data_IF_000332116034
#
_entry.id   IF_000332116034
#
_cell.length_a   1.000
_cell.length_b   1.000
_cell.length_c   1.000
_cell.angle_alpha   90.00
_cell.angle_beta   90.00
_cell.angle_gamma   90.00
#
_symmetry.space_group_name_H-M   'P 1'
#
loop_
_entity.id
_entity.type
_entity.pdbx_description
1 polymer ?
#
# COMPACT_ATOMS: atom_id res chain seq x y z
N UNK A 1 -19.55 -18.79 0.59
CA UNK A 1 -19.59 -20.41 0.75
C UNK A 1 -20.19 -20.78 2.10
N UNK A 2 -20.67 -22.25 1.01
CA UNK A 2 -21.66 -23.18 2.31
C UNK A 2 -20.45 -23.59 2.95
N UNK A 3 -21.19 -22.87 4.55
CA UNK A 3 -20.47 -24.17 5.66
C UNK A 3 -20.08 -25.30 5.79
N UNK A 4 -19.82 -25.95 6.63
CA UNK A 4 -19.94 -27.66 6.23
C UNK A 4 -20.90 -28.42 6.64
N UNK A 5 -22.18 -27.83 7.84
CA UNK A 5 -23.25 -28.23 8.40
C UNK A 5 -24.75 -27.73 7.21
N UNK A 6 -24.25 -27.05 6.03
CA UNK A 6 -25.13 -26.85 5.18
C UNK A 6 -25.67 -27.71 4.30
N UNK A 7 -27.41 -28.40 4.72
CA UNK A 7 -28.15 -29.37 4.45
C UNK A 7 -28.37 -29.03 3.29
N UNK A 8 -28.68 -27.42 2.38
CA UNK A 8 -28.63 -27.53 0.67
C UNK A 8 -27.58 -26.41 0.66
N UNK A 9 -26.27 -26.82 -0.59
CA UNK A 9 -25.85 -25.86 -1.66
C UNK A 9 -26.96 -25.93 -2.43
N UNK A 10 -26.08 -24.45 -3.38
CA UNK A 10 -27.40 -24.33 -4.88
C UNK A 10 -27.30 -25.51 -5.61
N UNK A 11 -26.33 -26.69 -5.70
CA UNK A 11 -26.82 -27.90 -6.62
C UNK A 11 -27.66 -28.33 -5.78
N UNK A 12 -27.51 -28.46 -4.31
CA UNK A 12 -29.07 -29.32 -3.67
C UNK A 12 -30.40 -28.57 -4.20
N UNK A 13 -30.72 -27.04 -4.01
CA UNK A 13 -31.48 -26.44 -4.00
C UNK A 13 -32.13 -27.08 -5.84
N UNK A 14 -30.93 -26.53 -6.98
CA UNK A 14 -31.66 -26.96 -8.09
C UNK A 14 -32.15 -28.40 -7.90
N UNK A 15 -31.72 -29.52 -7.45
CA UNK A 15 -32.45 -31.37 -7.25
C UNK A 15 -33.64 -30.86 -7.01
N UNK A 16 -33.70 -30.15 -5.94
CA UNK A 16 -35.13 -29.88 -5.11
C UNK A 16 -36.03 -29.48 -6.14
N UNK A 17 -36.01 -28.17 -6.92
CA UNK A 17 -36.87 -27.90 -7.67
C UNK A 17 -36.98 -28.77 -8.99
N UNK A 18 -35.79 -29.21 -9.50
CA UNK A 18 -35.68 -30.50 -10.49
C UNK A 18 -36.78 -31.56 -10.51
N UNK A 19 -37.06 -31.99 -8.97
CA UNK A 19 -38.07 -33.42 -8.76
C UNK A 19 -39.45 -32.93 -8.91
N UNK A 20 -39.55 -31.69 -8.49
CA UNK A 20 -40.87 -30.73 -7.63
C UNK A 20 -41.46 -30.26 -9.18
N UNK A 21 -41.12 -29.41 -9.34
CA UNK A 21 -41.26 -28.87 -11.04
C UNK A 21 -41.37 -29.37 -12.37
N UNK A 22 -40.59 -30.40 -12.30
CA UNK A 22 -39.97 -30.94 -13.75
C UNK A 22 -40.63 -32.64 -13.50
N UNK A 23 -40.00 -33.17 -12.11
CA UNK A 23 -40.50 -34.68 -12.52
C UNK A 23 -41.80 -34.97 -11.78
N UNK A 24 -42.30 -33.63 -11.06
CA UNK A 24 -43.98 -33.48 -10.68
C UNK A 24 -43.72 -34.02 -9.36
N UNK A 25 -42.92 -34.12 -8.26
CA UNK A 25 -43.22 -34.96 -7.12
C UNK A 25 -43.66 -33.90 -6.16
N UNK A 26 -44.70 -34.61 -5.45
CA UNK A 26 -45.11 -33.83 -4.44
C UNK A 26 -43.88 -33.26 -3.10
N UNK A 27 -43.77 -32.23 -2.81
CA UNK A 27 -43.01 -31.33 -2.51
C UNK A 27 -42.26 -31.83 -0.68
N UNK A 28 -43.49 -32.36 0.17
CA UNK A 28 -43.59 -33.08 1.03
C UNK A 28 -42.44 -34.51 1.12
N UNK A 29 -42.58 -35.38 -0.18
CA UNK A 29 -41.39 -36.31 -0.03
C UNK A 29 -40.08 -35.89 -0.98
N UNK A 30 -40.12 -34.35 -1.62
CA UNK A 30 -38.89 -34.64 -1.61
C UNK A 30 -38.14 -34.26 -0.40
N UNK A 31 -38.79 -32.85 0.21
CA UNK A 31 -38.12 -32.24 1.60
C UNK A 31 -37.72 -33.47 2.54
N UNK A 32 -38.45 -34.52 2.64
CA UNK A 32 -38.27 -35.57 3.65
C UNK A 32 -36.96 -36.57 2.90
N UNK A 33 -36.73 -36.67 1.97
CA UNK A 33 -35.46 -36.88 1.17
C UNK A 33 -34.23 -36.76 1.51
N UNK A 34 -34.56 -35.42 0.65
CA UNK A 34 -33.18 -34.84 1.12
C UNK A 34 -33.43 -33.90 3.07
N UNK A 35 -33.77 -34.42 4.24
CA UNK A 35 -33.47 -33.72 5.09
C UNK A 35 -34.14 -32.71 5.52
N UNK A 36 -34.93 -31.86 4.65
CA UNK A 36 -35.32 -30.50 5.37
C UNK A 36 -36.46 -30.37 5.38
N UNK A 37 -37.21 -29.19 6.58
CA UNK A 37 -38.16 -29.19 6.39
C UNK A 37 -39.49 -28.58 4.85
N UNK A 38 -40.80 -28.87 5.18
CA UNK A 38 -41.36 -28.44 4.43
C UNK A 38 -41.28 -26.91 3.98
N UNK A 39 -40.86 -26.11 4.58
CA UNK A 39 -41.55 -25.00 4.91
C UNK A 39 -39.61 -24.74 3.88
N UNK A 40 -38.45 -25.01 4.33
CA UNK A 40 -37.66 -24.88 3.66
C UNK A 40 -37.96 -25.03 2.16
N UNK A 41 -38.29 -26.22 1.68
CA UNK A 41 -38.35 -26.75 0.44
C UNK A 41 -39.31 -25.62 0.05
N UNK A 42 -40.83 -25.25 0.48
CA UNK A 42 -41.50 -24.37 -0.59
C UNK A 42 -41.23 -22.75 -0.64
N UNK A 43 -40.02 -22.49 0.57
CA UNK A 43 -39.73 -21.22 0.27
C UNK A 43 -38.34 -21.02 -1.17
N UNK A 44 -37.63 -22.72 -1.13
CA UNK A 44 -36.62 -22.76 -2.25
C UNK A 44 -38.00 -22.93 -3.61
N UNK A 45 -38.74 -23.61 -4.17
CA UNK A 45 -39.53 -23.55 -5.02
C UNK A 45 -40.00 -21.99 -5.22
N UNK A 46 -40.87 -21.30 -4.24
CA UNK A 46 -41.13 -20.30 -4.55
C UNK A 46 -40.06 -19.54 -4.89
N UNK A 47 -38.94 -19.01 -4.70
CA UNK A 47 -37.88 -17.95 -5.04
C UNK A 47 -37.56 -18.51 -6.35
N UNK A 48 -37.68 -20.17 -6.87
CA UNK A 48 -37.66 -20.55 -8.55
C UNK A 48 -38.73 -19.84 -8.90
N UNK A 49 -39.79 -19.87 -9.01
CA UNK A 49 -40.75 -19.65 -8.87
C UNK A 49 -40.86 -18.13 -9.91
N UNK A 50 -40.44 -17.31 -8.45
CA UNK A 50 -40.21 -15.77 -8.88
C UNK A 50 -39.14 -15.07 -9.40
N UNK A 51 -37.47 -15.89 -9.29
CA UNK A 51 -36.23 -15.28 -10.05
C UNK A 51 -35.49 -16.92 -10.72
N UNK A 52 -36.09 -17.45 -11.18
CA UNK A 52 -35.78 -18.75 -12.24
C UNK A 52 -34.54 -19.82 -11.31
N UNK A 53 -33.39 -19.78 -12.28
CA UNK A 53 -32.32 -20.26 -11.48
C UNK A 53 -31.41 -19.45 -10.50
N UNK A 54 -31.18 -18.47 -11.22
CA UNK A 54 -30.62 -17.40 -10.36
C UNK A 54 -31.11 -17.19 -8.88
N UNK A 55 -32.32 -17.23 -8.42
CA UNK A 55 -33.20 -17.51 -7.16
C UNK A 55 -31.91 -18.01 -6.43
N UNK A 56 -31.55 -19.45 -6.32
CA UNK A 56 -31.42 -20.31 -6.35
C UNK A 56 -30.00 -20.04 -5.59
N UNK A 57 -29.38 -19.11 -5.59
CA UNK A 57 -27.77 -18.57 -5.21
C UNK A 57 -28.30 -18.05 -4.15
N UNK A 58 -27.29 -17.94 -3.34
CA UNK A 58 -27.52 -17.47 -1.42
C UNK A 58 -27.52 -15.84 -2.04
N UNK A 59 -28.37 -15.11 -1.48
CA UNK A 59 -28.45 -14.09 -1.40
C UNK A 59 -27.29 -13.06 -0.30
N UNK A 60 -27.37 -11.96 -0.47
CA UNK A 60 -26.39 -11.30 0.91
C UNK A 60 -27.28 -11.37 2.22
N UNK A 61 -26.79 -12.24 3.19
CA UNK A 61 -27.37 -11.89 4.53
C UNK A 61 -26.78 -10.59 4.59
N UNK A 62 -26.51 -9.66 4.73
CA UNK A 62 -25.88 -8.50 5.13
C UNK A 62 -27.06 -7.52 4.93
N UNK A 63 -27.57 -6.77 6.33
CA UNK A 63 -28.56 -6.11 6.30
C UNK A 63 -28.57 -4.51 5.48
N UNK A 64 -29.75 -5.10 5.11
CA UNK A 64 -30.24 -4.05 3.42
C UNK A 64 -29.74 -1.99 4.34
N UNK A 65 -29.85 -1.71 5.21
CA UNK A 65 -29.78 -1.13 6.32
C UNK A 65 -28.73 -0.89 7.72
N UNK A 66 -27.78 -0.25 7.59
CA UNK A 66 -27.00 -0.10 8.92
C UNK A 66 -27.16 1.37 9.58
N UNK A 67 -27.94 1.07 10.87
CA UNK A 67 -27.93 2.27 11.19
C UNK A 67 -27.17 3.27 11.65
N UNK A 68 -26.38 2.75 12.07
CA UNK A 68 -24.82 3.00 12.75
C UNK A 68 -23.54 3.68 11.56
N UNK A 69 -24.35 3.62 10.37
CA UNK A 69 -22.99 3.75 9.31
C UNK A 69 -22.66 5.34 9.52
N UNK A 70 -21.28 5.54 9.51
CA UNK A 70 -21.04 6.83 9.68
C UNK A 70 -21.29 7.55 8.31
N UNK A 71 -21.51 9.04 8.47
CA UNK A 71 -22.21 9.82 7.37
C UNK A 71 -21.08 10.01 5.92
N UNK A 72 -21.79 9.94 4.30
CA UNK A 72 -21.02 10.23 3.35
C UNK A 72 -20.30 11.81 4.13
N UNK A 73 -20.22 12.36 4.38
CA UNK A 73 -19.65 13.88 4.58
C UNK A 73 -18.65 13.41 5.80
N UNK A 74 -18.50 13.30 6.90
CA UNK A 74 -17.94 12.36 7.95
C UNK A 74 -16.99 11.54 6.94
N UNK A 75 -17.18 10.49 6.10
CA UNK A 75 -15.99 10.26 5.87
C UNK A 75 -15.11 10.81 4.88
N UNK A 76 -15.75 11.66 4.21
CA UNK A 76 -15.05 12.34 3.36
C UNK A 76 -14.14 13.52 3.54
N UNK A 77 -14.62 14.26 5.04
CA UNK A 77 -13.31 14.79 6.07
C UNK A 77 -12.64 13.63 6.51
N UNK A 78 -12.92 12.46 6.98
CA UNK A 78 -11.85 11.87 7.73
C UNK A 78 -10.46 11.35 5.83
N UNK A 79 -11.20 11.45 4.84
CA UNK A 79 -10.35 11.21 3.82
C UNK A 79 -9.07 12.26 3.66
N UNK A 80 -9.97 13.51 3.81
CA UNK A 80 -9.41 15.36 3.16
C UNK A 80 -8.34 15.32 4.50
N UNK A 81 -8.80 14.92 5.70
CA UNK A 81 -8.02 15.15 7.05
C UNK A 81 -6.37 14.15 6.64
N UNK A 82 -6.88 12.90 6.57
CA UNK A 82 -5.63 12.18 5.86
C UNK A 82 -5.15 12.36 4.87
N UNK A 83 -5.40 12.87 4.23
CA UNK A 83 -4.77 13.96 2.49
C UNK A 83 -3.62 14.55 2.88
N UNK A 84 -4.24 15.66 3.55
CA UNK A 84 -3.63 17.06 4.23
C UNK A 84 -2.50 16.88 4.57
N UNK A 85 -2.81 15.82 5.80
CA UNK A 85 -1.69 16.03 7.07
C UNK A 85 -0.85 14.50 7.08
N UNK A 86 -0.94 13.45 6.31
CA UNK A 86 -0.83 12.40 6.68
C UNK A 86 -0.50 11.83 8.19
N UNK A 87 -1.32 12.07 8.43
CA UNK A 87 -1.73 11.72 10.03
C UNK A 87 -2.02 9.68 10.81
N UNK A 88 -1.84 9.73 11.62
CA UNK A 88 -2.67 8.20 12.09
C UNK A 88 -3.56 8.52 12.37
N UNK A 89 -4.50 7.06 12.37
CA UNK A 89 -5.77 7.14 12.99
C UNK A 89 -6.22 7.76 14.24
N UNK A 90 -5.53 7.85 14.93
CA UNK A 90 -5.47 8.11 16.52
C UNK A 90 -5.62 9.70 16.34
N UNK A 91 -5.15 10.44 15.75
CA UNK A 91 -5.06 12.13 15.73
C UNK A 91 -6.46 12.72 14.79
N UNK A 92 -6.50 11.59 13.54
CA UNK A 92 -7.77 12.09 12.97
C UNK A 92 -9.13 11.44 13.70
N UNK A 93 -8.93 10.63 14.48
CA UNK A 93 -10.18 10.53 15.20
C UNK A 93 -10.14 11.63 16.67
N UNK A 94 -9.04 12.41 17.30
CA UNK A 94 -8.65 13.42 18.13
C UNK A 94 -10.09 14.50 17.38
N UNK A 95 -9.06 15.06 16.33
CA UNK A 95 -9.63 15.52 15.46
C UNK A 95 -11.10 15.95 15.36
N UNK A 96 -11.63 14.72 14.60
CA UNK A 96 -12.99 14.73 14.01
C UNK A 96 -13.93 13.90 14.39
N UNK A 97 -13.50 13.63 16.04
CA UNK A 97 -14.53 13.21 17.06
C UNK A 97 -15.04 11.23 16.55
N UNK A 98 -14.79 11.16 15.68
CA UNK A 98 -14.51 9.39 15.05
C UNK A 98 -14.06 8.13 15.56
N UNK A 99 -14.47 7.34 16.01
CA UNK A 99 -13.32 6.13 16.76
C UNK A 99 -12.90 6.00 16.01
N UNK A 100 -11.17 5.80 16.34
CA UNK A 100 -10.28 4.93 15.40
C UNK A 100 -10.27 4.04 14.95
N UNK A 101 -11.23 3.21 15.28
CA UNK A 101 -11.66 1.74 14.77
C UNK A 101 -12.07 1.90 13.29
N UNK A 102 -13.80 2.88 13.28
CA UNK A 102 -14.11 3.67 12.53
C UNK A 102 -12.88 4.07 11.99
N UNK A 103 -12.38 4.92 11.90
CA UNK A 103 -11.30 5.53 10.84
C UNK A 103 -10.54 4.47 9.98
N UNK A 104 -10.01 3.83 10.89
CA UNK A 104 -8.86 2.63 10.30
C UNK A 104 -10.20 1.84 8.79
N UNK A 105 -11.63 1.96 9.36
CA UNK A 105 -12.44 1.08 8.53
C UNK A 105 -13.01 1.79 7.25
N UNK A 106 -12.73 3.30 7.27
CA UNK A 106 -13.14 4.35 6.27
C UNK A 106 -11.81 4.35 5.43
N UNK A 107 -10.50 4.15 5.90
CA UNK A 107 -9.65 4.25 5.27
C UNK A 107 -9.34 3.61 3.63
N UNK A 108 -9.77 2.09 4.64
CA UNK A 108 -9.37 0.52 4.07
C UNK A 108 -10.58 0.84 3.03
N UNK A 109 -11.62 0.98 3.07
CA UNK A 109 -13.15 0.87 2.35
C UNK A 109 -13.13 2.10 0.96
N UNK A 110 -12.06 2.94 1.47
CA UNK A 110 -11.66 3.75 0.40
C UNK A 110 -10.27 3.43 -0.40
N UNK A 111 -9.66 2.48 -0.27
CA UNK A 111 -8.97 2.31 -0.65
C UNK A 111 -7.32 3.20 -0.39
N UNK A 112 -7.10 4.13 1.04
CA UNK A 112 -6.36 4.74 0.85
C UNK A 112 -5.03 3.81 1.39
N UNK A 113 -3.70 3.97 1.08
CA UNK A 113 -2.57 3.11 1.60
C UNK A 113 -2.09 3.49 3.18
N UNK A 114 -1.73 2.66 3.87
CA UNK A 114 -0.94 2.98 5.05
C UNK A 114 -0.19 3.98 5.13
N UNK A 115 0.09 5.14 6.20
CA UNK A 115 1.10 5.76 6.38
C UNK A 115 2.52 5.21 5.80
N UNK A 116 3.19 4.05 6.45
CA UNK A 116 4.28 3.29 6.53
C UNK A 116 4.68 3.29 4.41
N UNK A 117 3.65 3.04 3.73
CA UNK A 117 3.60 2.83 2.44
C UNK A 117 4.02 3.84 1.67
N UNK A 118 4.28 5.15 2.14
CA UNK A 118 4.07 6.66 1.53
C UNK A 118 5.37 7.16 2.28
N UNK A 119 5.71 7.75 0.66
CA UNK A 119 6.78 8.47 1.30
C UNK A 119 6.56 9.88 1.79
N UNK A 120 7.67 10.06 2.72
CA UNK A 120 7.08 11.66 4.28
C UNK A 120 7.18 12.50 3.61
N UNK A 121 7.89 13.02 2.36
CA UNK A 121 8.13 13.96 2.11
C UNK A 121 6.60 14.33 0.92
N UNK A 122 6.66 13.13 -0.26
CA UNK A 122 6.02 13.68 -1.48
C UNK A 122 4.65 12.96 -1.29
N UNK A 123 4.17 12.16 -0.21
CA UNK A 123 3.20 11.23 0.22
C UNK A 123 2.69 10.37 -1.10
N UNK A 124 3.36 10.34 -1.62
CA UNK A 124 3.04 9.02 -3.13
C UNK A 124 3.50 8.05 -2.83
N UNK A 125 3.38 7.10 -3.03
CA UNK A 125 3.14 5.34 -2.67
C UNK A 125 4.95 5.01 -2.66
N UNK A 126 5.50 4.77 -1.98
CA UNK A 126 6.49 3.91 -1.76
C UNK A 126 6.74 2.60 -2.92
N UNK A 127 6.93 3.25 -4.08
CA UNK A 127 6.92 1.89 -5.17
C UNK A 127 8.04 0.76 -4.30
N UNK A 128 7.65 -0.09 -4.06
CA UNK A 128 8.53 -1.21 -3.11
C UNK A 128 8.39 -2.22 -4.44
N UNK A 129 8.64 -1.57 -5.50
CA UNK A 129 9.40 -2.81 -6.38
C UNK A 129 10.94 -2.78 -6.16
N UNK A 130 11.06 -4.56 -5.53
CA UNK A 130 12.30 -4.82 -6.15
C UNK A 130 12.72 -4.49 -6.87
N UNK A 131 14.15 -4.31 -7.21
CA UNK A 131 14.41 -3.67 -8.88
C UNK A 131 13.82 -2.89 -9.67
N UNK A 132 14.10 -1.47 -9.93
CA UNK A 132 14.46 -0.95 -10.91
C UNK A 132 14.70 -2.08 -11.79
N UNK A 133 14.10 -3.15 -12.96
CA UNK A 133 14.07 -3.77 -13.51
C UNK A 133 15.39 -3.20 -14.52
N UNK A 134 15.37 -2.11 -14.64
CA UNK A 134 16.56 -1.21 -15.44
C UNK A 134 17.83 -0.96 -14.18
N UNK A 135 19.01 -1.82 -14.69
CA UNK A 135 19.90 -0.95 -14.15
C UNK A 135 20.64 -0.65 -14.94
N UNK A 136 21.12 0.87 -14.31
CA UNK A 136 21.51 1.88 -15.31
C UNK A 136 22.74 1.58 -15.61
N UNK A 137 23.55 1.05 -16.81
CA UNK A 137 24.99 0.55 -16.71
C UNK A 137 25.08 0.56 -17.95
N UNK A 138 26.18 1.68 -17.63
CA UNK A 138 26.95 1.81 -19.23
C UNK A 138 27.79 0.97 -19.59
N UNK A 139 27.82 0.88 -20.88
CA UNK A 139 28.70 -0.09 -21.35
C UNK A 139 30.03 -0.11 -21.72
N UNK A 140 30.84 0.96 -20.73
CA UNK A 140 32.36 1.01 -21.25
C UNK A 140 32.74 1.34 -19.72
N UNK A 141 34.05 0.81 -19.16
CA UNK A 141 34.79 1.63 -17.87
C UNK A 141 35.12 2.75 -18.14
N UNK A 142 34.28 3.87 -16.91
CA UNK A 142 34.71 5.09 -16.80
C UNK A 142 33.54 5.93 -17.12
N UNK A 143 32.55 4.89 -17.88
CA UNK A 143 30.96 5.75 -18.12
C UNK A 143 30.72 6.84 -17.64
N UNK A 144 30.69 5.98 -16.09
CA UNK A 144 29.85 6.39 -15.41
C UNK A 144 30.42 5.91 -13.51
N UNK A 145 30.61 6.91 -12.62
CA UNK A 145 31.34 6.48 -12.01
C UNK A 145 30.56 7.36 -10.76
N UNK A 146 29.87 6.37 -9.83
CA UNK A 146 29.11 6.41 -8.24
C UNK A 146 30.28 7.22 -7.31
N UNK A 147 29.96 8.66 -7.45
CA UNK A 147 30.86 8.94 -5.91
C UNK A 147 29.77 9.18 -4.61
N UNK A 148 30.12 8.57 -3.81
CA UNK A 148 29.55 9.01 -2.50
C UNK A 148 30.10 9.78 -1.24
N UNK A 149 29.90 10.27 -0.30
CA UNK A 149 30.81 10.96 0.47
C UNK A 149 30.22 10.39 2.19
N UNK A 150 30.42 9.28 2.68
CA UNK A 150 30.17 8.67 3.74
C UNK A 150 30.74 9.93 5.01
N UNK A 151 29.96 10.42 5.90
CA UNK A 151 30.42 11.23 7.09
C UNK A 151 30.54 10.03 8.28
N UNK A 152 31.92 9.09 8.53
CA UNK A 152 31.43 8.29 10.05
C UNK A 152 32.59 9.27 11.09
N UNK A 153 31.70 8.75 12.69
CA UNK A 153 32.11 9.32 13.42
C UNK A 153 34.25 8.93 13.47
N UNK A 154 34.78 9.90 14.23
CA UNK A 154 36.49 9.24 13.86
C UNK A 154 36.61 8.43 14.95
N UNK A 155 37.28 7.12 14.52
CA UNK A 155 37.45 6.12 15.89
C UNK A 155 38.93 6.64 16.69
N UNK A 156 39.30 7.21 17.86
CA UNK A 156 39.96 7.33 18.68
C UNK A 156 41.19 6.87 18.55
N UNK A 157 42.57 7.45 18.78
CA UNK A 157 43.70 6.36 18.79
C UNK A 157 43.55 5.67 19.99
N UNK A 158 44.08 4.56 19.57
CA UNK A 158 44.03 2.72 20.82
C UNK A 158 41.99 2.42 20.96
N UNK A 159 41.52 2.75 19.68
CA UNK A 159 40.14 1.91 19.13
C UNK A 159 38.90 2.78 19.87
N UNK A 160 37.84 2.25 19.14
CA UNK A 160 36.77 2.92 20.08
C UNK A 160 36.22 2.08 21.55
N UNK A 161 34.79 2.09 21.88
CA UNK A 161 34.28 1.57 22.64
C UNK A 161 34.57 -0.24 23.14
N UNK A 162 34.80 -0.89 21.70
CA UNK A 162 34.45 -2.40 21.67
C UNK A 162 35.99 -2.76 21.72
N UNK A 163 37.24 -1.71 22.22
CA UNK A 163 38.51 -2.11 22.54
C UNK A 163 38.52 -1.74 23.95
N UNK A 164 38.06 -0.42 24.63
CA UNK A 164 38.27 0.10 25.73
C UNK A 164 37.04 0.01 26.39
N UNK A 165 35.73 -0.58 26.14
CA UNK A 165 34.78 -1.11 26.98
C UNK A 165 33.91 0.62 27.28
N UNK A 166 32.71 0.54 27.26
CA UNK A 166 31.70 1.48 27.11
C UNK A 166 31.82 2.40 27.76
N UNK A 167 32.27 2.35 29.10
CA UNK A 167 32.73 3.68 29.72
C UNK A 167 33.65 4.19 29.31
N UNK A 168 34.89 4.29 28.66
CA UNK A 168 35.45 5.22 27.80
C UNK A 168 34.69 5.98 26.94
N UNK A 169 33.44 5.29 26.58
CA UNK A 169 32.71 6.51 25.49
C UNK A 169 32.02 7.53 26.41
N UNK A 170 31.50 6.79 27.36
CA UNK A 170 31.10 8.44 28.49
C UNK A 170 32.36 9.31 29.05
N UNK A 171 33.50 9.03 28.94
CA UNK A 171 34.28 10.06 29.44
C UNK A 171 34.74 10.86 28.23
N UNK A 172 34.62 10.60 26.97
CA UNK A 172 34.83 11.29 25.94
C UNK A 172 33.37 11.95 25.46
N UNK A 173 32.35 11.88 25.54
CA UNK A 173 31.26 12.57 25.51
C UNK A 173 31.57 13.92 26.07
N UNK A 174 32.11 13.95 27.62
CA UNK A 174 32.52 15.08 28.57
C UNK A 174 33.90 15.85 28.26
N UNK A 175 34.07 15.19 27.13
CA UNK A 175 35.96 16.11 26.96
C UNK A 175 35.13 17.27 26.17
N UNK A 176 35.95 18.77 26.71
CA UNK A 176 36.03 20.05 25.52
C UNK A 176 36.00 19.64 23.86
N UNK A 177 37.13 18.28 23.93
CA UNK A 177 37.52 18.38 22.34
C UNK A 177 36.55 16.78 21.67
N UNK A 178 35.91 17.39 21.10
CA UNK A 178 34.82 16.57 20.30
C UNK A 178 35.86 15.35 19.25
N UNK A 179 35.91 13.89 19.04
CA UNK A 179 36.53 13.29 18.18
C UNK A 179 35.21 13.93 16.56
N UNK A 180 36.13 14.03 16.10
CA UNK A 180 35.83 14.17 14.63
C UNK A 180 35.04 14.06 13.77
N UNK A 181 34.52 14.32 12.79
CA UNK A 181 34.35 13.58 11.88
C UNK A 181 35.01 12.95 10.70
N UNK A 182 35.58 11.94 10.36
CA UNK A 182 35.85 11.68 8.78
C UNK A 182 35.24 11.19 8.01
N UNK A 183 35.32 11.84 6.58
CA UNK A 183 34.40 11.75 5.19
C UNK A 183 35.57 10.43 4.78
N UNK A 184 34.60 9.54 4.34
CA UNK A 184 35.00 8.35 3.52
C UNK A 184 34.34 8.83 1.98
N UNK A 185 35.14 9.14 0.94
CA UNK A 185 34.89 9.16 -0.33
C UNK A 185 35.76 7.94 -0.96
N UNK A 186 33.88 7.59 -1.86
CA UNK A 186 33.99 6.03 -2.07
C UNK A 186 33.75 7.01 -3.62
N UNK A 187 34.37 5.90 -4.58
CA UNK A 187 34.06 5.87 -6.09
C UNK A 187 34.24 4.48 -6.33
N UNK A 188 32.64 4.06 -7.26
CA UNK A 188 32.55 2.79 -7.86
C UNK A 188 32.51 3.01 -9.24
N UNK A 189 33.17 2.35 -9.66
CA UNK A 189 32.59 2.49 -11.68
C UNK A 189 31.55 1.64 -11.82
N UNK A 190 30.23 1.86 -12.63
CA UNK A 190 29.52 0.81 -12.76
C UNK A 190 29.68 -0.22 -13.29
N UNK A 191 30.16 -0.24 -14.79
CA UNK A 191 30.87 -1.29 -15.56
C UNK A 191 31.49 -2.35 -14.59
N UNK A 192 32.63 -2.01 -14.65
CA UNK A 192 33.78 -3.25 -14.13
C UNK A 192 33.51 -3.11 -12.67
N UNK A 193 32.50 -2.27 -11.62
CA UNK A 193 32.76 -2.94 -10.63
C UNK A 193 34.02 -2.28 -9.98
N UNK A 194 34.99 -1.30 -10.11
CA UNK A 194 35.98 -1.09 -9.29
C UNK A 194 35.70 -0.20 -8.21
N UNK A 195 36.31 -0.56 -7.19
CA UNK A 195 35.57 0.53 -5.73
C UNK A 195 37.03 1.05 -5.35
N UNK A 196 36.87 2.56 -5.33
CA UNK A 196 38.39 3.22 -4.84
C UNK A 196 37.94 4.10 -3.43
N UNK A 197 38.24 3.91 -2.24
CA UNK A 197 37.84 4.69 -0.94
C UNK A 197 39.22 5.67 -0.17
N UNK A 198 38.93 6.65 -0.13
CA UNK A 198 39.90 7.13 0.31
C UNK A 198 39.40 8.03 1.96
N UNK A 199 40.09 8.49 3.02
CA UNK A 199 39.52 9.83 3.81
C UNK A 199 40.62 10.89 3.73
N UNK A 200 39.87 11.45 3.41
CA UNK A 200 39.93 13.09 3.08
C UNK A 200 39.40 14.09 4.46
N UNK A 201 40.29 15.41 4.53
CA UNK A 201 39.69 15.87 5.37
C UNK A 201 38.69 16.78 5.08
N UNK A 202 38.31 17.32 4.01
CA UNK A 202 36.80 17.77 3.08
C UNK A 202 37.01 17.66 1.95
N UNK A 203 35.91 17.18 1.42
CA UNK A 203 35.19 17.05 0.80
C UNK A 203 35.13 18.00 -0.70
N UNK A 204 35.03 19.19 -0.65
CA UNK A 204 34.93 20.77 -1.80
C UNK A 204 36.56 21.42 -1.78
N UNK A 205 37.55 20.69 -0.97
CA UNK A 205 39.18 21.45 -1.20
C UNK A 205 39.35 20.19 -2.38
N UNK A 206 39.39 18.68 -1.74
CA UNK A 206 40.06 17.96 -2.57
C UNK A 206 39.73 17.89 -4.16
N UNK A 207 38.03 18.10 -4.42
CA UNK A 207 37.64 17.89 -5.67
C UNK A 207 38.00 19.20 -6.83
N UNK A 208 38.10 20.32 -5.88
CA UNK A 208 39.11 21.95 -6.32
C UNK A 208 40.44 21.58 -6.84
N UNK A 209 41.22 21.11 -5.64
CA UNK A 209 42.51 20.56 -6.07
C UNK A 209 42.84 19.33 -6.71
N UNK A 210 42.14 18.72 -6.88
CA UNK A 210 42.19 18.06 -8.48
C UNK A 210 41.62 18.28 -9.89
N UNK A 211 41.01 19.79 -9.78
CA UNK A 211 40.80 20.44 -11.05
C UNK A 211 39.26 19.66 -11.59
N UNK A 212 38.27 19.04 -10.41
CA UNK A 212 37.10 19.09 -10.95
C UNK A 212 36.45 20.32 -10.32
N UNK A 213 35.66 20.76 -11.60
CA UNK A 213 34.64 21.86 -11.52
C UNK A 213 33.45 20.88 -10.32
N UNK A 214 32.66 21.39 -9.11
CA UNK A 214 32.01 21.00 -8.68
C UNK A 214 30.88 22.00 -8.95
N UNK A 215 29.86 21.98 -9.84
CA UNK A 215 28.84 22.72 -10.38
C UNK A 215 27.72 21.67 -9.16
N UNK A 216 27.27 23.01 -8.39
CA UNK A 216 26.30 22.45 -7.33
C UNK A 216 24.93 22.87 -8.59
N UNK A 217 24.75 21.37 -8.81
CA UNK A 217 23.22 21.50 -9.15
C UNK A 217 21.67 21.61 -7.93
N UNK A 218 21.20 22.86 -8.17
CA UNK A 218 20.30 23.19 -6.92
C UNK A 218 19.56 22.06 -7.69
N UNK A 219 18.97 21.01 -6.63
CA UNK A 219 18.03 20.26 -6.81
C UNK A 219 16.49 21.43 -7.14
N UNK A 220 16.12 21.52 -8.05
CA UNK A 220 14.91 22.30 -8.41
C UNK A 220 13.82 21.60 -7.37
N UNK A 221 13.24 22.24 -6.46
CA UNK A 221 11.95 21.97 -5.28
C UNK A 221 11.07 21.98 -6.58
N UNK A 222 10.67 20.45 -7.15
CA UNK A 222 9.17 20.17 -7.93
C UNK A 222 8.64 21.42 -7.20
N UNK A 223 8.42 22.24 -8.50
CA UNK A 223 7.32 23.16 -8.86
C UNK A 223 6.33 22.38 -9.06
N UNK A 224 4.79 22.51 -8.25
CA UNK A 224 3.82 21.66 -8.52
C UNK A 224 3.47 22.01 -9.96
N UNK A 225 3.64 20.94 -10.85
CA UNK A 225 3.11 20.89 -12.39
C UNK A 225 1.37 21.18 -12.35
N UNK A 226 1.39 22.47 -13.01
CA UNK A 226 -0.33 22.29 -13.00
C UNK A 226 -0.74 21.31 -13.86
N UNK A 227 -2.45 20.38 -13.25
CA UNK A 227 -3.01 19.51 -13.77
C UNK A 227 -2.63 19.86 -14.92
N UNK A 228 -2.58 19.24 -16.18
CA UNK A 228 -2.95 19.14 -17.41
C UNK A 228 -4.51 19.35 -17.48
N UNK A 229 -5.23 20.33 -17.68
CA UNK A 229 -6.86 20.53 -17.72
C UNK A 229 -7.41 19.50 -18.37
N UNK A 230 -8.75 18.95 -18.02
CA UNK A 230 -9.17 17.60 -18.46
C UNK A 230 -9.65 17.47 -19.79
N UNK A 231 -8.78 17.00 -20.69
CA UNK A 231 -9.16 17.22 -21.99
C UNK A 231 -10.57 16.41 -22.00
N UNK A 232 -11.38 17.39 -23.19
CA UNK A 232 -12.37 17.19 -23.68
C UNK A 232 -13.30 15.79 -23.58
N UNK A 233 -14.15 15.43 -23.46
CA UNK A 233 -14.71 14.00 -23.44
C UNK A 233 -14.93 13.52 -25.43
N UNK A 234 -14.44 12.77 -26.10
CA UNK A 234 -15.30 12.78 -27.36
C UNK A 234 -16.62 12.62 -26.61
N UNK A 235 -17.43 12.73 -27.81
CA UNK A 235 -18.94 12.76 -27.85
C UNK A 235 -19.49 11.64 -27.58
N UNK A 236 -20.58 10.93 -27.61
CA UNK A 236 -21.23 9.92 -27.40
C UNK A 236 -21.43 9.11 -28.30
N UNK A 237 -21.28 7.76 -29.09
CA UNK A 237 -21.39 6.99 -29.87
C UNK A 237 -22.91 6.61 -30.20
N UNK A 238 -23.65 6.69 -31.27
CA UNK A 238 -24.80 7.00 -31.36
C UNK A 238 -25.99 5.39 -30.94
N UNK A 239 -26.59 5.30 -30.28
CA UNK A 239 -27.29 3.97 -30.20
C UNK A 239 -27.50 3.28 -31.11
N UNK A 240 -27.04 1.76 -31.48
CA UNK A 240 -27.32 0.88 -32.67
C UNK A 240 -28.77 0.07 -31.66
N UNK A 241 -29.75 0.46 -32.46
CA UNK A 241 -30.83 0.07 -31.86
C UNK A 241 -30.95 -1.63 -32.79
N UNK A 242 -30.78 -2.55 -32.40
CA UNK A 242 -31.01 -3.75 -32.60
C UNK A 242 -32.43 -3.85 -32.67
N UNK A 243 -33.29 -4.30 -33.62
CA UNK A 243 -34.47 -5.09 -34.00
C UNK A 243 -34.46 -6.17 -33.68
#
# INVERSE_FOLDING_TARGET
>A
MSHANARLTVHGRRLLVQRVRFDGRPVSHVAKEMGISRQCAHRWVKRYDEDGWAGLCDRSSRPHRVANRTSAAVEIEVLRVREDRRCGRDQISRDLGVPARTVSRILHRHGMPALAALDPITGEVIRTGRATTWRYERDQPGDLIHVDVKKLGRIPDGGGWRVQGRAASVEHQHKKTRIGLDYVHAAIDDHTRLAYAEILPRAAAWFTDHGIQITEHPTPHPTPTPHPSPTPHPPPHPHRIRR
#
